data_IF_939004652531
#
_entry.id   IF_939004652531
#
_cell.length_a   1.000
_cell.length_b   1.000
_cell.length_c   1.000
_cell.angle_alpha   90.00
_cell.angle_beta   90.00
_cell.angle_gamma   90.00
#
_symmetry.space_group_name_H-M   'P 1'
#
loop_
_entity.id
_entity.type
_entity.pdbx_description
1 polymer ?
#
# COMPACT_ATOMS: atom_id res chain seq x y z
N UNK A 1 26.23 -10.35 -22.74
CA UNK A 1 24.78 -10.54 -22.28
C UNK A 1 24.15 -9.99 -23.31
N UNK A 2 23.47 -10.36 -24.38
CA UNK A 2 22.49 -9.71 -24.95
C UNK A 2 21.56 -10.76 -24.89
N UNK A 3 19.92 -10.22 -25.14
CA UNK A 3 18.95 -11.40 -25.40
C UNK A 3 18.45 -11.38 -24.05
N UNK A 4 17.19 -11.45 -24.10
CA UNK A 4 16.06 -11.54 -23.57
C UNK A 4 14.85 -10.69 -24.05
N UNK A 5 14.93 -9.97 -24.93
CA UNK A 5 13.45 -9.21 -25.43
C UNK A 5 12.48 -10.34 -26.04
N UNK A 6 11.09 -10.21 -25.85
CA UNK A 6 9.94 -10.77 -26.37
C UNK A 6 9.92 -11.88 -25.80
N UNK A 7 8.43 -11.93 -25.12
CA UNK A 7 7.10 -12.10 -25.67
C UNK A 7 6.51 -12.03 -24.43
N UNK A 8 5.30 -10.85 -25.17
CA UNK A 8 3.63 -10.74 -24.90
C UNK A 8 3.32 -10.57 -23.15
N UNK A 9 3.74 -9.09 -22.86
CA UNK A 9 2.26 -8.92 -21.55
C UNK A 9 2.31 -7.58 -21.24
N UNK A 10 1.80 -6.59 -21.62
CA UNK A 10 1.65 -4.92 -21.46
C UNK A 10 0.83 -5.12 -20.54
N UNK A 11 1.67 -5.16 -19.03
CA UNK A 11 1.52 -4.72 -17.87
C UNK A 11 2.54 -3.66 -17.40
N UNK A 12 2.41 -2.49 -17.93
CA UNK A 12 3.11 -1.37 -17.75
C UNK A 12 2.53 -0.77 -16.76
N UNK A 13 3.61 -0.77 -15.15
CA UNK A 13 4.33 -0.03 -14.95
C UNK A 13 4.23 0.40 -13.39
N UNK A 14 5.50 0.57 -13.07
CA UNK A 14 6.57 0.96 -11.92
C UNK A 14 6.53 -0.50 -10.63
N UNK A 15 7.63 -1.21 -11.17
CA UNK A 15 8.22 -1.52 -9.73
C UNK A 15 9.21 -0.31 -9.49
N UNK A 16 8.89 0.21 -8.52
CA UNK A 16 9.56 1.07 -7.50
C UNK A 16 10.54 0.77 -7.01
N UNK A 17 11.44 0.70 -7.70
CA UNK A 17 12.88 0.48 -6.33
C UNK A 17 12.90 1.34 -5.59
N UNK A 18 13.10 0.22 -4.21
CA UNK A 18 12.95 0.71 -3.01
C UNK A 18 13.59 1.74 -2.68
N UNK A 19 12.89 2.56 -2.05
CA UNK A 19 12.81 3.77 -1.94
C UNK A 19 12.93 3.88 -0.58
N UNK A 20 13.88 3.60 0.38
CA UNK A 20 13.83 3.93 1.81
C UNK A 20 12.92 4.64 1.97
N UNK A 21 11.95 4.36 2.77
CA UNK A 21 10.70 4.89 3.16
C UNK A 21 10.85 5.47 4.76
N UNK A 22 10.34 7.35 4.36
CA UNK A 22 10.70 8.58 5.17
C UNK A 22 9.75 8.01 6.47
N UNK A 23 9.65 7.87 7.67
CA UNK A 23 8.72 7.54 8.86
C UNK A 23 8.08 6.30 8.78
N UNK A 24 7.19 6.18 9.30
CA UNK A 24 5.90 5.46 9.25
C UNK A 24 7.00 3.86 9.85
N UNK A 25 7.63 4.05 10.57
CA UNK A 25 8.65 3.07 11.35
C UNK A 25 7.88 1.84 11.79
N UNK A 26 7.37 2.71 13.05
CA UNK A 26 6.68 1.56 13.89
C UNK A 26 5.07 1.18 13.49
N UNK A 27 4.53 1.74 12.09
CA UNK A 27 3.64 0.90 11.67
C UNK A 27 3.92 -0.48 10.79
N UNK A 28 5.37 -0.26 10.60
CA UNK A 28 5.62 -1.22 9.80
C UNK A 28 6.31 -2.37 10.95
N UNK A 29 6.93 -2.02 11.67
CA UNK A 29 6.72 -2.47 12.79
C UNK A 29 5.65 -3.36 13.66
N UNK A 30 4.72 -3.01 13.54
CA UNK A 30 3.45 -3.00 14.11
C UNK A 30 2.69 -4.21 13.39
N UNK A 31 3.15 -3.79 11.93
CA UNK A 31 2.36 -4.74 10.77
C UNK A 31 2.97 -6.01 11.01
N UNK A 32 4.49 -6.28 11.09
CA UNK A 32 5.63 -7.14 10.51
C UNK A 32 5.48 -7.84 12.16
N UNK A 33 5.20 -7.57 13.05
CA UNK A 33 4.49 -7.89 14.53
C UNK A 33 3.29 -8.88 14.51
N UNK A 34 2.16 -8.36 14.12
CA UNK A 34 1.02 -8.77 13.92
C UNK A 34 1.10 -10.11 12.70
N UNK A 35 1.86 -10.29 11.49
CA UNK A 35 2.25 -11.17 10.92
C UNK A 35 2.87 -12.15 11.41
N UNK A 36 3.73 -11.84 12.28
CA UNK A 36 4.42 -12.79 13.05
C UNK A 36 3.72 -13.87 14.18
N UNK A 37 3.00 -13.60 14.74
CA UNK A 37 1.91 -13.49 15.86
C UNK A 37 0.78 -14.87 15.40
N UNK A 38 0.87 -16.00 15.90
CA UNK A 38 -0.27 -16.74 14.99
C UNK A 38 -1.15 -16.46 15.40
N UNK A 39 -1.91 -16.08 16.81
CA UNK A 39 -3.34 -15.66 16.80
C UNK A 39 -3.81 -14.59 15.97
N UNK A 40 -2.45 -13.76 15.27
CA UNK A 40 -3.09 -12.34 14.62
C UNK A 40 -3.25 -13.17 13.07
N UNK A 41 -4.64 -13.76 12.35
CA UNK A 41 -5.00 -13.74 11.21
C UNK A 41 -5.10 -12.94 10.38
N UNK A 42 -5.51 -11.93 10.66
CA UNK A 42 -6.18 -10.31 9.99
C UNK A 42 -5.65 -9.43 10.28
N UNK A 43 -4.75 -8.34 9.69
CA UNK A 43 -4.60 -7.15 9.57
C UNK A 43 -5.06 -5.78 9.26
N UNK A 44 -6.05 -4.90 9.40
CA UNK A 44 -6.52 -3.99 8.87
C UNK A 44 -5.58 -2.74 9.28
N UNK A 45 -4.84 -2.22 7.94
CA UNK A 45 -4.40 -1.21 7.89
C UNK A 45 -5.14 -0.16 7.62
N UNK A 46 -5.64 1.18 8.55
CA UNK A 46 -6.18 2.18 7.67
C UNK A 46 -5.51 3.77 8.61
N UNK A 47 -6.49 4.54 7.38
CA UNK A 47 -5.59 6.20 7.76
C UNK A 47 -6.05 6.85 6.28
N UNK A 48 -6.21 8.06 6.84
CA UNK A 48 -7.19 9.16 5.64
C UNK A 48 -6.18 8.79 4.11
N UNK A 49 -6.94 9.39 3.04
CA UNK A 49 -6.27 9.15 1.40
C UNK A 49 -5.10 10.13 1.43
N UNK A 50 -4.40 9.71 0.61
CA UNK A 50 -3.11 10.19 0.67
C UNK A 50 -1.37 9.45 1.82
N UNK A 51 -2.15 9.28 2.79
CA UNK A 51 -1.07 8.93 4.14
C UNK A 51 -0.34 8.16 3.78
N UNK A 52 -0.22 7.05 2.92
CA UNK A 52 1.07 6.00 2.47
C UNK A 52 0.41 4.60 3.21
N UNK A 53 -0.32 3.99 2.95
CA UNK A 53 -0.98 2.85 2.69
C UNK A 53 -1.00 1.61 2.16
N UNK A 54 -0.66 2.19 1.24
CA UNK A 54 0.09 1.19 -0.34
C UNK A 54 1.43 1.11 -0.53
N UNK A 55 2.06 2.56 -0.13
CA UNK A 55 3.76 2.84 0.41
C UNK A 55 4.07 1.60 1.12
N UNK A 56 3.03 2.13 2.50
CA UNK A 56 3.85 1.00 3.42
C UNK A 56 3.60 -0.64 3.36
N UNK A 57 2.11 -1.16 2.57
CA UNK A 57 2.55 -2.25 2.55
C UNK A 57 3.67 -3.19 1.46
N UNK A 58 3.72 -2.16 0.17
CA UNK A 58 5.04 -2.55 -0.18
C UNK A 58 6.07 -2.88 0.04
N UNK A 59 6.72 -1.40 0.66
CA UNK A 59 7.46 -1.86 1.86
C UNK A 59 7.72 -3.06 2.47
N UNK A 60 6.62 -3.43 3.03
CA UNK A 60 5.92 -4.74 4.02
C UNK A 60 6.38 -6.23 2.75
N UNK A 61 5.97 -6.02 2.00
CA UNK A 61 5.72 -6.77 0.68
C UNK A 61 7.13 -7.39 0.65
N UNK A 62 7.48 -6.23 -0.05
CA UNK A 62 9.54 -6.70 -0.74
C UNK A 62 10.11 -7.30 0.27
N UNK A 63 9.91 -6.77 1.39
CA UNK A 63 10.82 -7.63 2.75
C UNK A 63 10.74 -9.10 3.03
N UNK A 64 8.85 -8.85 3.18
CA UNK A 64 8.54 -10.79 3.31
C UNK A 64 8.85 -11.70 2.52
N UNK A 65 9.17 -10.69 1.28
CA UNK A 65 9.68 -11.64 -0.27
C UNK A 65 11.01 -11.62 0.04
N UNK A 66 11.83 -11.04 0.33
CA UNK A 66 13.13 -11.20 0.60
C UNK A 66 13.60 -12.33 1.50
N UNK A 67 12.81 -12.09 2.48
CA UNK A 67 12.82 -12.77 3.77
C UNK A 67 12.37 -14.35 3.49
N UNK A 68 11.44 -14.67 2.90
CA UNK A 68 10.90 -15.56 1.80
C UNK A 68 9.81 -16.65 3.30
N UNK A 69 9.15 -15.42 4.17
CA UNK A 69 8.22 -16.25 4.94
C UNK A 69 6.59 -16.60 4.70
N UNK A 70 6.70 -16.79 3.29
CA UNK A 70 5.21 -17.18 3.08
C UNK A 70 5.71 -18.29 1.80
N UNK A 71 4.91 -19.16 1.77
CA UNK A 71 5.21 -19.87 0.15
C UNK A 71 5.09 -19.14 -1.06
N UNK A 72 3.41 -18.55 -0.70
CA UNK A 72 3.09 -17.44 -1.43
C UNK A 72 2.54 -16.13 -1.39
N UNK A 73 2.58 -15.01 -1.94
CA UNK A 73 2.15 -13.64 -1.23
C UNK A 73 1.14 -13.51 -2.95
N UNK A 74 -0.34 -13.27 -2.68
CA UNK A 74 -0.76 -12.50 -3.12
C UNK A 74 -1.26 -11.03 -2.91
N UNK A 75 -1.41 -10.28 -4.01
CA UNK A 75 -1.76 -8.80 -3.98
C UNK A 75 -2.50 -8.38 -4.66
N UNK A 76 -3.93 -7.85 -4.58
CA UNK A 76 -5.17 -8.00 -5.36
C UNK A 76 -5.77 -6.31 -4.96
N UNK A 77 -6.14 -5.16 -5.47
CA UNK A 77 -6.30 -3.87 -5.65
C UNK A 77 -8.02 -4.51 -5.74
N UNK A 78 -8.76 -4.24 -4.93
CA UNK A 78 -10.39 -4.28 -4.75
C UNK A 78 -11.04 -2.89 -5.29
N UNK A 79 -12.21 -3.49 -5.96
CA UNK A 79 -13.04 -2.17 -6.44
C UNK A 79 -13.84 -2.01 -5.03
N UNK A 80 -14.05 -0.52 -5.59
CA UNK A 80 -14.91 0.38 -4.79
C UNK A 80 -16.21 -0.69 -4.11
N UNK A 81 -16.56 -0.63 -5.12
CA UNK A 81 -17.69 -1.86 -4.85
C UNK A 81 -17.17 -3.05 -5.10
N UNK A 82 -17.12 -4.37 -4.21
CA UNK A 82 -16.40 -5.57 -3.94
C UNK A 82 -17.21 -6.58 -5.45
N UNK A 83 -16.33 -6.76 -6.59
CA UNK A 83 -16.61 -7.51 -7.47
C UNK A 83 -16.62 -9.12 -6.90
N UNK A 84 -17.12 -10.19 -6.28
CA UNK A 84 -16.73 -11.61 -5.96
C UNK A 84 -16.01 -12.24 -6.92
N UNK A 85 -16.50 -12.05 -8.55
CA UNK A 85 -16.17 -12.56 -9.24
C UNK A 85 -14.98 -12.24 -10.12
N UNK A 86 -15.00 -10.96 -10.01
CA UNK A 86 -13.13 -10.61 -10.51
C UNK A 86 -12.33 -10.63 -9.68
N UNK A 87 -12.45 -10.44 -7.92
CA UNK A 87 -12.33 -10.95 -7.00
C UNK A 87 -11.37 -12.53 -7.31
N UNK A 88 -12.59 -13.64 -7.60
CA UNK A 88 -11.86 -14.69 -8.10
C UNK A 88 -11.07 -14.99 -8.64
N UNK A 89 -11.40 -14.18 -9.69
CA UNK A 89 -10.26 -14.60 -11.21
C UNK A 89 -9.02 -13.72 -10.83
N UNK A 90 -8.92 -12.79 -10.17
CA UNK A 90 -7.20 -11.81 -10.10
C UNK A 90 -6.94 -13.01 -9.20
N UNK A 91 -7.58 -13.79 -7.81
CA UNK A 91 -6.67 -14.83 -7.07
C UNK A 91 -6.21 -16.14 -7.83
N UNK A 92 -7.03 -16.52 -8.94
CA UNK A 92 -6.83 -17.55 -9.53
C UNK A 92 -5.81 -17.64 -10.76
N UNK A 93 -5.64 -16.34 -11.07
CA UNK A 93 -4.64 -15.76 -12.01
C UNK A 93 -3.41 -15.83 -11.48
N UNK A 94 -3.31 -15.78 -9.82
CA UNK A 94 -1.88 -15.81 -9.09
C UNK A 94 -1.45 -17.22 -9.02
N UNK A 95 -2.56 -18.15 -8.62
CA UNK A 95 -2.44 -19.67 -8.68
C UNK A 95 -2.74 -20.56 -9.42
N UNK A 96 -2.07 -20.32 -10.67
CA UNK A 96 -2.13 -20.75 -11.70
C UNK A 96 -3.48 -21.54 -12.33
N UNK A 97 -4.91 -21.39 -12.07
CA UNK A 97 -5.72 -21.76 -12.12
C UNK A 97 -6.56 -21.67 -12.77
N UNK A 98 -7.34 -22.11 -14.33
CA UNK A 98 -8.30 -21.71 -14.97
C UNK A 98 -9.47 -21.65 -14.12
N UNK A 99 -10.26 -20.28 -13.89
CA UNK A 99 -11.94 -20.70 -13.71
C UNK A 99 -12.48 -20.50 -14.59
N UNK A 100 -13.52 -21.43 -15.64
CA UNK A 100 -14.37 -21.14 -16.39
C UNK A 100 -15.44 -19.90 -16.01
N UNK A 101 -15.86 -19.45 -17.43
CA UNK A 101 -16.76 -18.38 -17.28
C UNK A 101 -18.21 -19.28 -17.10
N UNK A 102 -18.40 -20.36 -17.16
CA UNK A 102 -19.90 -20.88 -16.78
C UNK A 102 -19.85 -21.65 -15.42
N UNK A 103 -18.88 -20.95 -14.89
CA UNK A 103 -18.32 -21.33 -13.27
C UNK A 103 -19.68 -20.66 -12.50
N UNK A 104 -20.47 -21.60 -11.77
CA UNK A 104 -20.64 -20.59 -10.58
C UNK A 104 -19.72 -20.18 -9.26
N UNK A 105 -19.87 -18.93 -8.30
CA UNK A 105 -19.56 -18.60 -7.81
C UNK A 105 -19.31 -19.31 -6.63
N UNK A 106 -19.90 -20.07 -6.25
CA UNK A 106 -19.57 -20.88 -5.44
C UNK A 106 -18.69 -22.40 -5.95
N UNK A 107 -18.90 -23.02 -7.37
CA UNK A 107 -18.13 -23.61 -7.81
C UNK A 107 -16.58 -22.75 -7.84
N UNK A 108 -16.02 -21.88 -8.34
CA UNK A 108 -15.07 -21.00 -7.74
C UNK A 108 -14.43 -20.48 -6.79
N UNK A 109 -15.55 -20.45 -5.80
CA UNK A 109 -15.07 -20.44 -4.62
C UNK A 109 -13.90 -21.81 -3.89
N UNK A 110 -15.23 -23.04 -4.69
CA UNK A 110 -14.27 -24.39 -3.82
C UNK A 110 -12.79 -24.40 -4.50
N UNK A 111 -12.79 -24.38 -6.14
CA UNK A 111 -11.51 -24.82 -6.28
C UNK A 111 -10.82 -23.53 -5.75
N UNK A 112 -10.52 -22.05 -5.51
CA UNK A 112 -9.49 -21.42 -5.06
C UNK A 112 -9.34 -21.67 -3.55
N UNK A 113 -10.48 -21.81 -2.88
CA UNK A 113 -10.20 -22.91 -1.35
C UNK A 113 -9.17 -23.75 -1.37
N UNK A 114 -9.53 -25.07 -2.62
CA UNK A 114 -8.51 -26.10 -2.82
C UNK A 114 -7.29 -25.60 -3.07
N UNK A 115 -6.81 -24.75 -3.82
CA UNK A 115 -5.87 -24.59 -4.49
C UNK A 115 -4.56 -23.45 -3.43
N UNK A 116 -5.48 -22.29 -2.56
CA UNK A 116 -4.54 -21.68 -1.16
C UNK A 116 -4.44 -23.27 0.11
N UNK A 117 -5.20 -24.05 0.04
CA UNK A 117 -4.83 -25.13 0.83
C UNK A 117 -3.80 -25.92 1.15
N UNK A 118 -3.56 -26.27 -1.09
CA UNK A 118 -2.30 -26.95 -0.92
C UNK A 118 -1.24 -25.50 -1.22
N UNK A 119 -1.08 -24.55 -1.42
CA UNK A 119 -0.08 -24.18 -1.03
C UNK A 119 0.81 -23.78 0.56
N UNK A 120 0.36 -24.21 1.16
CA UNK A 120 0.90 -24.60 2.47
C UNK A 120 0.83 -22.52 3.12
N UNK A 121 1.87 -21.78 3.42
CA UNK A 121 1.43 -20.78 4.12
C UNK A 121 1.15 -19.30 3.20
N UNK A 122 0.33 -18.66 3.08
CA UNK A 122 0.30 -17.76 2.35
C UNK A 122 -0.58 -16.37 2.72
N UNK A 123 0.37 -15.20 2.09
CA UNK A 123 -0.42 -13.69 2.93
C UNK A 123 -0.98 -13.09 1.34
N UNK A 124 -2.24 -12.71 1.88
CA UNK A 124 -3.07 -12.44 0.78
C UNK A 124 -3.37 -10.11 1.01
N UNK A 125 -2.63 -9.78 0.67
CA UNK A 125 -2.80 -8.37 0.26
C UNK A 125 -4.29 -7.90 -0.02
N UNK A 126 -4.91 -7.62 0.74
CA UNK A 126 -6.11 -6.96 -0.22
C UNK A 126 -6.36 -5.02 0.02
N UNK A 127 -5.70 -4.54 -0.75
CA UNK A 127 -5.45 -2.82 -1.58
C UNK A 127 -6.49 -2.42 -1.84
N UNK A 128 -7.03 -0.74 -0.90
CA UNK A 128 -7.75 -0.18 -0.89
C UNK A 128 -9.76 -0.67 -0.82
N UNK A 129 -9.98 -1.42 0.22
CA UNK A 129 -10.74 -1.87 0.42
C UNK A 129 -11.82 -1.12 1.04
N UNK A 130 -13.19 -0.73 -0.06
CA UNK A 130 -14.09 0.47 0.81
C UNK A 130 -15.39 -0.33 1.88
N UNK A 131 -15.65 -1.71 1.20
CA UNK A 131 -16.55 -2.38 2.05
C UNK A 131 -16.04 -3.65 2.33
N UNK A 132 -16.64 -3.74 2.85
CA UNK A 132 -16.40 -5.38 3.90
C UNK A 132 -17.49 -6.32 3.33
N UNK A 133 -16.82 -7.48 2.62
CA UNK A 133 -17.56 -8.14 1.92
C UNK A 133 -17.19 -10.36 2.58
N UNK A 134 -17.66 -11.03 2.25
CA UNK A 134 -17.71 -12.44 2.93
C UNK A 134 -16.39 -12.85 1.69
N UNK A 135 -15.25 -13.28 2.77
CA UNK A 135 -14.19 -13.95 2.43
C UNK A 135 -14.33 -15.46 1.68
N UNK A 136 -15.58 -16.53 2.29
CA UNK A 136 -16.17 -17.44 2.00
C UNK A 136 -16.51 -17.45 0.37
N UNK A 137 -17.37 -16.50 -0.21
CA UNK A 137 -17.69 -16.06 -1.35
C UNK A 137 -16.50 -16.44 -1.94
N UNK A 138 -15.57 -15.42 -1.73
CA UNK A 138 -14.54 -15.37 -2.43
C UNK A 138 -13.55 -16.91 -3.00
N UNK A 139 -13.60 -17.59 -1.62
CA UNK A 139 -13.12 -18.74 -1.37
C UNK A 139 -11.60 -18.88 -0.62
N UNK A 140 -11.51 -17.66 -0.24
CA UNK A 140 -10.32 -17.71 1.43
C UNK A 140 -10.79 -17.97 2.34
N UNK A 141 -10.25 -18.86 3.15
CA UNK A 141 -10.67 -19.55 4.14
C UNK A 141 -10.54 -18.63 5.29
N UNK A 142 -11.20 -18.56 5.93
CA UNK A 142 -10.57 -17.43 7.32
C UNK A 142 -9.45 -18.31 7.74
N UNK A 143 -8.71 -17.32 8.51
CA UNK A 143 -7.06 -17.54 9.29
C UNK A 143 -7.74 -18.07 10.46
N UNK A 144 -6.54 -19.24 10.40
CA UNK A 144 -7.17 -20.32 11.67
C UNK A 144 -5.25 -20.41 11.67
N UNK A 145 -4.72 -21.20 13.16
CA UNK A 145 -3.58 -21.75 13.37
C UNK A 145 -2.67 -22.40 12.93
N UNK A 146 -3.95 -23.29 12.18
CA UNK A 146 -3.66 -24.50 11.48
C UNK A 146 -3.13 -24.52 9.96
N UNK A 147 -4.11 -23.70 9.36
CA UNK A 147 -4.13 -23.08 7.73
C UNK A 147 -2.77 -22.27 7.20
N UNK A 148 -1.80 -22.00 7.85
CA UNK A 148 -1.38 -20.95 7.80
C UNK A 148 -1.34 -19.72 6.77
N UNK A 149 -2.53 -19.21 6.75
CA UNK A 149 -3.09 -18.12 5.95
C UNK A 149 -2.68 -16.54 6.86
N UNK A 150 -2.34 -15.80 6.34
CA UNK A 150 -2.47 -14.42 6.73
C UNK A 150 -3.14 -13.73 5.82
N UNK A 151 -3.66 -12.35 6.17
CA UNK A 151 -4.81 -11.84 5.32
C UNK A 151 -4.23 -10.14 6.36
N UNK A 152 -3.83 -8.99 5.11
CA UNK A 152 -3.79 -7.75 5.63
C UNK A 152 -4.48 -7.19 4.53
N UNK A 153 -5.45 -6.08 5.00
CA UNK A 153 -6.44 -5.44 4.03
C UNK A 153 -5.88 -3.59 4.54
N UNK A 154 -5.98 -3.08 3.45
CA UNK A 154 -5.81 -1.57 3.48
C UNK A 154 -7.06 -0.93 3.14
N UNK A 155 -7.36 -0.16 4.05
CA UNK A 155 -8.45 0.89 4.03
C UNK A 155 -8.44 2.13 4.36
N UNK A 156 -9.48 3.44 3.80
CA UNK A 156 -9.32 4.41 4.19
C UNK A 156 -10.56 4.46 5.33
N UNK A 157 -11.43 3.65 6.16
CA UNK A 157 -12.50 3.46 6.82
C UNK A 157 -12.11 2.62 8.24
N UNK A 158 -12.20 2.35 9.20
CA UNK A 158 -12.01 2.49 10.18
C UNK A 158 -13.30 1.33 10.63
N UNK A 159 -14.41 1.52 9.59
CA UNK A 159 -15.29 0.88 9.78
C UNK A 159 -15.27 -0.50 9.42
N UNK A 160 -14.46 -0.73 8.24
CA UNK A 160 -14.06 -1.65 7.44
C UNK A 160 -13.33 -2.81 8.07
N UNK A 161 -12.26 -2.24 9.11
CA UNK A 161 -11.77 -3.02 9.72
C UNK A 161 -12.01 -3.38 10.67
N UNK A 162 -13.18 -2.87 11.29
CA UNK A 162 -14.06 -3.69 12.47
C UNK A 162 -14.83 -4.59 11.86
N UNK A 163 -15.74 -4.36 10.58
CA UNK A 163 -16.76 -5.26 10.26
C UNK A 163 -16.04 -6.50 9.33
N UNK A 164 -14.92 -6.22 9.09
CA UNK A 164 -14.07 -7.77 8.94
C UNK A 164 -12.89 -8.46 9.88
N UNK A 165 -13.44 -7.85 10.87
CA UNK A 165 -12.81 -8.39 12.21
C UNK A 165 -11.38 -8.55 12.35
N UNK A 166 -10.49 -7.48 11.77
CA UNK A 166 -9.36 -7.72 11.60
C UNK A 166 -8.49 -6.67 12.98
N UNK A 167 -7.21 -7.22 13.00
CA UNK A 167 -5.96 -6.56 14.29
C UNK A 167 -6.28 -5.39 13.51
N UNK A 168 -6.66 -3.77 14.23
CA UNK A 168 -6.76 -2.84 13.98
C UNK A 168 -4.83 -2.32 13.42
N UNK A 169 -4.76 -1.76 12.78
CA UNK A 169 -3.42 -0.76 12.68
C UNK A 169 -3.78 0.32 12.14
N UNK A 170 -3.44 1.66 12.81
CA UNK A 170 -3.85 3.16 12.08
C UNK A 170 -2.44 3.91 11.97
N UNK A 171 -2.44 4.13 10.89
CA UNK A 171 -1.64 4.72 9.98
C UNK A 171 -1.42 6.26 10.40
N UNK A 172 -0.59 6.92 10.99
CA UNK A 172 -0.55 8.31 11.20
C UNK A 172 -0.21 9.10 10.15
N UNK A 173 -0.13 10.71 10.60
CA UNK A 173 0.42 11.86 9.87
C UNK A 173 1.84 11.64 9.95
N UNK A 174 2.60 11.63 8.99
CA UNK A 174 3.97 12.26 9.02
C UNK A 174 4.09 13.48 10.55
N UNK A 175 5.23 13.25 11.40
CA UNK A 175 5.81 13.99 11.73
C UNK A 175 6.14 15.87 10.58
N UNK A 176 6.44 17.00 11.92
CA UNK A 176 7.17 17.57 11.00
C UNK A 176 8.52 17.44 10.34
N UNK A 177 8.96 16.98 11.24
CA UNK A 177 10.73 16.36 10.81
C UNK A 177 10.25 14.96 10.00
N UNK A 178 9.80 14.56 9.82
CA UNK A 178 9.46 13.42 8.65
C UNK A 178 8.79 14.10 7.65
N UNK A 179 8.13 14.65 7.57
CA UNK A 179 7.90 15.66 6.33
C UNK A 179 8.84 16.25 5.58
N UNK A 180 9.62 17.11 6.43
CA UNK A 180 10.54 17.75 5.79
C UNK A 180 11.88 17.02 5.31
N UNK A 181 11.88 16.00 5.53
CA UNK A 181 13.06 14.87 4.99
C UNK A 181 12.41 14.48 3.85
N UNK A 182 11.15 13.60 3.60
CA UNK A 182 10.63 13.61 2.52
C UNK A 182 10.33 14.64 1.44
N UNK A 183 10.19 15.81 2.00
CA UNK A 183 9.99 16.63 1.03
C UNK A 183 11.37 16.78 0.05
N UNK A 184 11.85 17.01 1.35
CA UNK A 184 13.80 17.40 0.35
C UNK A 184 14.77 16.45 -0.06
N UNK A 185 14.06 15.21 0.19
CA UNK A 185 14.32 13.85 -0.54
C UNK A 185 14.07 13.68 -2.15
N UNK A 186 12.72 14.75 -2.22
CA UNK A 186 12.29 14.70 -3.51
C UNK A 186 12.59 16.13 -4.48
N UNK A 187 12.92 17.27 -3.86
CA UNK A 187 12.86 18.19 -4.26
C UNK A 187 14.61 18.53 -4.57
N UNK A 188 15.24 18.00 -3.43
CA UNK A 188 17.23 18.42 -3.69
C UNK A 188 17.55 19.40 -2.92
N UNK A 189 18.58 18.84 -2.40
CA UNK A 189 19.11 19.98 -1.06
C UNK A 189 19.94 21.08 -1.53
N UNK A 190 20.24 21.12 -3.17
CA UNK A 190 20.43 22.60 -4.09
C UNK A 190 19.48 23.60 -3.59
N UNK A 191 18.50 23.33 -3.78
CA UNK A 191 17.18 24.29 -3.52
C UNK A 191 17.69 25.38 -2.48
N UNK A 192 18.13 24.29 -1.39
CA UNK A 192 18.29 25.72 -0.04
C UNK A 192 19.96 26.02 0.17
N UNK A 193 20.70 25.75 -0.84
CA UNK A 193 22.56 26.14 -0.35
C UNK A 193 22.12 27.68 -1.41
N UNK A 194 21.09 27.92 -2.48
CA UNK A 194 21.29 29.43 -3.36
C UNK A 194 20.63 30.28 -2.55
N UNK A 195 19.43 30.23 -1.29
CA UNK A 195 19.43 30.95 -0.98
C UNK A 195 18.83 30.85 0.59
N UNK A 196 19.71 31.61 1.69
CA UNK A 196 18.77 31.59 3.09
C UNK A 196 17.21 31.53 3.37
N UNK A 197 17.00 32.42 2.43
CA UNK A 197 15.48 33.13 2.76
C UNK A 197 14.32 31.87 2.59
N UNK A 198 14.88 30.84 1.62
CA UNK A 198 14.51 29.65 1.19
C UNK A 198 13.49 28.73 2.01
N UNK A 199 14.85 28.45 3.16
CA UNK A 199 14.47 27.71 4.22
C UNK A 199 13.06 27.66 4.72
N UNK A 200 12.52 29.15 5.51
CA UNK A 200 11.32 29.32 6.30
C UNK A 200 10.24 29.19 5.41
N UNK A 201 10.41 29.72 4.10
CA UNK A 201 9.13 29.15 2.80
C UNK A 201 8.81 28.16 2.53
N UNK A 202 9.92 27.36 2.22
CA UNK A 202 9.69 25.40 2.45
C UNK A 202 9.38 25.29 3.72
N UNK A 203 9.67 25.41 5.30
CA UNK A 203 9.23 25.35 6.04
C UNK A 203 7.43 25.42 5.97
N UNK A 204 7.32 26.63 5.48
CA UNK A 204 5.78 26.85 5.98
C UNK A 204 5.02 26.46 4.55
N UNK A 205 5.53 25.70 3.28
CA UNK A 205 5.05 25.07 2.51
C UNK A 205 4.91 23.55 2.89
N UNK A 206 5.88 23.11 3.36
CA UNK A 206 5.60 21.48 4.29
C UNK A 206 4.78 21.11 5.14
N UNK A 207 4.62 22.45 6.16
CA UNK A 207 3.78 22.42 7.32
C UNK A 207 2.28 22.79 6.15
N UNK A 208 1.86 23.26 5.55
CA UNK A 208 0.47 23.41 4.47
C UNK A 208 0.37 21.69 3.94
N UNK A 209 1.74 20.91 3.72
CA UNK A 209 1.14 19.63 3.41
C UNK A 209 0.09 18.64 4.44
N UNK A 210 0.34 18.61 5.66
CA UNK A 210 -0.33 18.52 6.76
C UNK A 210 -0.11 16.89 7.02
N UNK A 211 1.72 17.22 6.76
CA UNK A 211 1.95 15.56 6.82
C UNK A 211 1.60 13.89 6.12
N UNK A 212 1.03 14.87 5.62
CA UNK A 212 0.17 13.78 4.11
C UNK A 212 1.31 13.66 3.33
N UNK A 213 1.94 12.23 3.20
CA UNK A 213 3.05 11.61 1.86
C UNK A 213 2.64 12.12 0.51
N UNK A 214 1.36 12.04 -0.01
CA UNK A 214 1.12 12.25 -1.66
C UNK A 214 1.21 13.69 -1.57
N UNK A 215 0.36 14.27 -0.16
CA UNK A 215 0.68 15.81 -0.85
C UNK A 215 1.99 16.31 -0.75
N UNK A 216 3.24 15.99 0.21
CA UNK A 216 4.08 16.10 0.08
C UNK A 216 4.90 16.03 -1.11
N UNK A 217 4.94 14.80 -1.56
CA UNK A 217 5.79 14.69 -2.78
C UNK A 217 5.36 15.27 -3.99
N UNK A 218 4.05 15.70 -3.86
CA UNK A 218 3.43 16.23 -5.29
C UNK A 218 3.46 17.86 -5.22
N UNK A 219 3.96 18.68 -3.63
CA UNK A 219 4.26 19.79 -4.13
C UNK A 219 5.70 19.82 -3.58
N UNK A 220 7.09 18.88 -3.58
CA UNK A 220 8.15 18.62 -3.43
C UNK A 220 8.60 18.65 -5.24
N UNK A 221 7.25 17.65 -6.17
CA UNK A 221 8.20 17.76 -7.02
C UNK A 221 7.74 19.13 -7.70
N UNK A 222 6.37 19.56 -8.16
CA UNK A 222 6.24 20.52 -8.73
C UNK A 222 7.36 21.80 -8.23
N UNK A 223 8.05 21.85 -7.20
CA UNK A 223 8.83 22.87 -6.63
C UNK A 223 10.52 23.01 -7.04
N UNK A 224 10.68 21.63 -7.44
CA UNK A 224 11.80 20.56 -7.45
C UNK A 224 12.79 21.91 -9.18
N UNK A 225 14.18 22.47 -8.26
CA UNK A 225 14.41 23.08 -9.35
C UNK A 225 13.88 24.72 -9.86
N UNK A 226 13.06 24.60 -8.48
CA UNK A 226 12.75 26.17 -8.62
C UNK A 226 13.58 26.88 -7.08
N UNK A 227 14.37 27.80 -7.44
CA UNK A 227 15.17 28.94 -6.99
C UNK A 227 14.37 30.07 -6.63
N UNK A 228 13.80 30.55 -7.37
CA UNK A 228 13.19 31.53 -7.53
C UNK A 228 11.71 31.92 -5.97
N UNK A 229 12.14 32.67 -4.97
CA UNK A 229 11.51 32.36 -3.66
C UNK A 229 10.30 33.24 -4.10
N UNK A 230 9.86 34.16 -4.76
CA UNK A 230 8.12 34.53 -5.48
C UNK A 230 7.36 33.13 -5.61
N UNK A 231 8.07 32.36 -6.44
CA UNK A 231 7.19 31.09 -6.59
C UNK A 231 6.91 30.08 -5.15
N UNK A 232 8.01 29.93 -4.55
CA UNK A 232 7.45 29.40 -3.65
C UNK A 232 6.63 30.26 -2.72
N UNK A 233 6.64 31.53 -2.03
CA UNK A 233 5.78 32.04 -1.72
C UNK A 233 4.23 32.07 -2.67
N UNK A 234 3.81 32.50 -3.58
CA UNK A 234 2.94 31.93 -4.54
C UNK A 234 2.60 30.59 -4.25
N UNK A 235 3.17 29.26 -4.39
CA UNK A 235 2.88 28.04 -3.81
C UNK A 235 2.25 28.21 -2.60
N UNK A 236 3.10 28.54 -1.52
CA UNK A 236 2.27 28.74 -0.45
C UNK A 236 1.10 29.31 -0.05
N UNK A 237 0.90 30.63 -0.78
CA UNK A 237 -0.32 31.01 -1.15
C UNK A 237 -1.49 30.42 -1.51
N UNK A 238 -1.35 29.85 -2.35
CA UNK A 238 -2.12 29.28 -3.07
C UNK A 238 -2.76 27.45 -2.58
N UNK A 239 -1.73 26.33 -1.41
CA UNK A 239 -2.00 26.09 -0.45
C UNK A 239 -2.86 26.42 0.68
N UNK A 240 -2.68 27.81 1.41
CA UNK A 240 -3.87 28.18 2.03
C UNK A 240 -5.18 28.38 2.15
N UNK A 241 -5.10 28.45 0.35
CA UNK A 241 -6.49 29.07 0.13
C UNK A 241 -7.43 27.41 -0.24
N UNK A 242 -6.61 26.07 -0.18
CA UNK A 242 -7.19 25.04 0.58
C UNK A 242 -7.86 24.40 1.75
#
# INVERSE_FOLDING_TARGET
MKELCAKGGLFDSLVVASTDIVGHFRVIEEINKYLIEQEVGMVGVWGVGGIGKTTIMNHVYDKLQEETKFSKMIWITVSQSPDIRKLQKDIAHTTSNDLSDDETTIERAAKIREDLRRTGSYLIILDDVWQGFSLEDVGIPVPSADNGCKIVLTTRERKVVQKMGCKEVKVARLSEDEASQLFLSQVGEDVLSADPTMRPIMKDVVERCYGLPLTIVTVAIAMKGVHDPLRWRNALNRLKMC
#
